data_IF_773368517371
#
_entry.id   IF_773368517371
#
_cell.length_a   1.000
_cell.length_b   1.000
_cell.length_c   1.000
_cell.angle_alpha   90.00
_cell.angle_beta   90.00
_cell.angle_gamma   90.00
#
_symmetry.space_group_name_H-M   'P 1'
#
loop_
_entity.id
_entity.type
_entity.pdbx_description
1 polymer ?
#
# COMPACT_ATOMS: atom_id res chain seq x y z
N UNK A 1 -13.53 -17.48 -54.44
CA UNK A 1 -12.20 -16.89 -53.95
C UNK A 1 -11.76 -18.26 -53.08
N UNK A 2 -10.12 -17.97 -52.89
CA UNK A 2 -9.11 -19.15 -52.56
C UNK A 2 -9.34 -19.62 -50.88
N UNK A 3 -8.99 -20.47 -50.33
CA UNK A 3 -9.11 -20.87 -49.00
C UNK A 3 -8.23 -19.92 -48.60
N UNK A 4 -6.76 -19.73 -49.05
CA UNK A 4 -6.18 -19.03 -48.68
C UNK A 4 -6.33 -17.29 -48.15
N UNK A 5 -7.23 -16.58 -48.48
CA UNK A 5 -8.12 -15.92 -48.61
C UNK A 5 -8.66 -15.68 -47.64
N UNK A 6 -9.07 -16.72 -47.01
CA UNK A 6 -9.87 -17.42 -45.53
C UNK A 6 -8.90 -16.97 -44.54
N UNK A 7 -8.13 -17.85 -44.40
CA UNK A 7 -7.23 -18.23 -43.28
C UNK A 7 -6.01 -17.07 -43.28
N UNK A 8 -5.93 -15.98 -43.92
CA UNK A 8 -5.19 -14.55 -44.20
C UNK A 8 -6.26 -13.77 -43.35
N UNK A 9 -7.73 -13.90 -43.69
CA UNK A 9 -8.28 -13.01 -42.52
C UNK A 9 -8.64 -13.45 -41.19
N UNK A 10 -8.74 -14.75 -40.76
CA UNK A 10 -9.20 -15.03 -39.98
C UNK A 10 -7.77 -14.76 -38.86
N UNK A 11 -6.44 -15.22 -39.43
CA UNK A 11 -4.86 -14.54 -38.32
C UNK A 11 -4.93 -13.37 -38.57
N UNK A 12 -5.58 -12.26 -39.73
CA UNK A 12 -5.97 -10.82 -39.03
C UNK A 12 -6.64 -10.57 -38.13
N UNK A 13 -7.93 -10.93 -38.11
CA UNK A 13 -9.25 -10.84 -36.90
C UNK A 13 -8.32 -11.05 -35.76
N UNK A 14 -7.83 -12.62 -35.39
CA UNK A 14 -7.37 -12.75 -33.91
C UNK A 14 -6.22 -12.33 -33.66
N UNK A 15 -5.27 -11.36 -34.36
CA UNK A 15 -3.98 -10.47 -34.03
C UNK A 15 -5.01 -9.51 -33.39
N UNK A 16 -5.36 -8.71 -34.57
CA UNK A 16 -6.77 -7.39 -33.71
C UNK A 16 -7.06 -7.68 -32.53
N UNK A 17 -7.73 -8.90 -32.46
CA UNK A 17 -8.39 -9.08 -30.93
C UNK A 17 -7.45 -9.39 -29.78
N UNK A 18 -6.63 -9.61 -29.81
CA UNK A 18 -5.44 -10.00 -28.87
C UNK A 18 -4.37 -8.78 -28.67
N UNK A 19 -4.38 -7.85 -29.79
CA UNK A 19 -4.05 -6.71 -29.46
C UNK A 19 -4.52 -5.64 -28.64
N UNK A 20 -5.90 -5.71 -28.87
CA UNK A 20 -7.05 -5.11 -28.29
C UNK A 20 -6.93 -5.83 -26.62
N UNK A 21 -7.13 -6.56 -26.27
CA UNK A 21 -7.34 -7.32 -25.19
C UNK A 21 -5.91 -7.11 -24.68
N UNK A 22 -4.54 -6.82 -24.49
CA UNK A 22 -3.21 -6.77 -24.30
C UNK A 22 -3.77 -5.22 -23.89
N UNK A 23 -3.91 -4.25 -24.77
CA UNK A 23 -4.25 -2.82 -24.24
C UNK A 23 -4.79 -2.40 -23.32
N UNK A 24 -6.43 -3.12 -23.18
CA UNK A 24 -7.15 -3.06 -22.46
C UNK A 24 -6.57 -3.11 -21.24
N UNK A 25 -5.90 -4.50 -21.10
CA UNK A 25 -5.15 -4.86 -20.00
C UNK A 25 -4.09 -3.67 -19.49
N UNK A 26 -3.37 -3.37 -20.21
CA UNK A 26 -2.51 -2.06 -20.06
C UNK A 26 -2.88 -1.25 -19.25
N UNK A 27 -3.78 -0.85 -20.15
CA UNK A 27 -4.72 0.64 -19.68
C UNK A 27 -5.51 0.48 -18.49
N UNK A 28 -6.24 -1.09 -18.14
CA UNK A 28 -6.89 -1.23 -16.93
C UNK A 28 -5.42 -0.71 -15.40
N UNK A 29 -3.89 -1.45 -15.60
CA UNK A 29 -3.29 -1.53 -14.68
C UNK A 29 -2.34 -0.03 -14.39
N UNK A 30 -2.57 0.76 -15.65
CA UNK A 30 -2.40 2.12 -15.49
C UNK A 30 -3.13 2.98 -14.63
N UNK A 31 -4.44 2.42 -14.92
CA UNK A 31 -5.72 3.22 -14.45
C UNK A 31 -5.36 2.79 -12.15
N UNK A 32 -5.62 1.33 -12.22
CA UNK A 32 -5.06 0.99 -10.99
C UNK A 32 -4.11 1.64 -10.42
N UNK A 33 -2.84 1.59 -10.74
CA UNK A 33 -1.62 2.35 -10.68
C UNK A 33 -1.70 4.22 -9.79
N UNK A 34 -2.31 4.68 -10.91
CA UNK A 34 -3.03 5.89 -10.32
C UNK A 34 -3.80 6.43 -9.43
N UNK A 35 -4.96 5.21 -9.38
CA UNK A 35 -6.08 4.96 -7.83
C UNK A 35 -5.10 4.54 -7.17
N UNK A 36 -4.13 4.14 -7.49
CA UNK A 36 -3.39 3.40 -5.55
C UNK A 36 -2.36 4.69 -5.10
N UNK A 37 -1.80 5.56 -6.33
CA UNK A 37 -1.47 6.29 -5.90
C UNK A 37 -2.40 7.81 -5.50
N UNK A 38 -3.21 8.16 -5.77
CA UNK A 38 -4.45 9.23 -5.29
C UNK A 38 -4.57 8.68 -4.16
N UNK A 39 -5.13 7.93 -3.62
CA UNK A 39 -5.53 6.90 -2.62
C UNK A 39 -4.58 7.18 -1.11
N UNK A 40 -3.30 6.80 -2.12
CA UNK A 40 -2.30 6.80 -0.96
C UNK A 40 -1.46 8.31 -0.57
N UNK A 41 -1.93 9.35 -1.47
CA UNK A 41 -1.73 10.65 -1.18
C UNK A 41 -2.98 11.54 -0.33
N UNK A 42 -3.81 10.88 -0.72
CA UNK A 42 -5.11 11.25 0.09
C UNK A 42 -4.69 10.82 1.62
N UNK A 43 -4.35 9.19 1.68
CA UNK A 43 -4.09 8.86 2.84
C UNK A 43 -3.27 9.74 4.10
N UNK A 44 -2.26 9.68 3.09
CA UNK A 44 -0.72 10.80 3.29
C UNK A 44 -1.40 11.88 4.02
N UNK A 45 -2.10 12.92 3.10
CA UNK A 45 -2.76 14.25 3.55
C UNK A 45 -3.61 14.29 4.80
N UNK A 46 -4.50 13.01 4.48
CA UNK A 46 -4.94 13.12 6.09
C UNK A 46 -4.51 13.19 7.49
N UNK A 47 -3.30 12.08 7.17
CA UNK A 47 -2.33 11.73 8.38
C UNK A 47 -1.51 13.35 9.14
N UNK A 48 -1.31 13.56 8.04
CA UNK A 48 -0.56 15.02 8.15
C UNK A 48 -1.11 16.02 8.62
N UNK A 49 -2.78 16.30 8.38
CA UNK A 49 -3.65 17.25 8.78
C UNK A 49 -4.03 16.91 10.21
N UNK A 50 -4.20 15.23 10.53
CA UNK A 50 -4.52 15.34 11.70
C UNK A 50 -3.32 15.42 12.85
N UNK A 51 -1.91 15.17 12.75
CA UNK A 51 -1.23 15.56 13.21
C UNK A 51 -0.42 16.94 13.59
N UNK A 52 -1.08 17.53 12.59
CA UNK A 52 -1.19 19.55 12.77
C UNK A 52 -1.71 20.06 14.04
N UNK A 53 -2.96 19.12 14.21
CA UNK A 53 -3.91 19.50 15.25
C UNK A 53 -4.05 18.71 16.62
N UNK A 54 -3.53 17.52 16.27
CA UNK A 54 -3.64 16.75 17.72
C UNK A 54 -3.30 17.17 18.85
N UNK A 55 -3.96 17.36 19.76
CA UNK A 55 -3.59 17.30 21.24
C UNK A 55 -2.46 16.80 21.34
N UNK A 56 -1.65 17.11 22.28
CA UNK A 56 -0.55 16.00 23.28
C UNK A 56 -1.26 14.85 23.98
N UNK A 57 -2.14 14.95 24.48
CA UNK A 57 -2.98 13.88 25.39
C UNK A 57 -3.11 12.80 24.54
N UNK A 58 -3.47 13.23 23.46
CA UNK A 58 -4.07 12.19 22.42
C UNK A 58 -2.83 11.86 21.37
N UNK A 59 -1.92 12.42 21.25
CA UNK A 59 -0.69 11.88 20.15
C UNK A 59 -0.32 10.39 20.40
N UNK A 60 -0.14 10.24 21.57
CA UNK A 60 0.30 8.44 21.06
C UNK A 60 -0.78 7.42 20.36
N UNK A 61 -2.48 7.66 21.18
CA UNK A 61 -3.52 7.03 20.42
C UNK A 61 -3.31 7.39 19.06
N UNK A 62 -3.11 8.59 18.28
CA UNK A 62 -2.91 8.88 16.99
C UNK A 62 -1.55 8.33 16.26
N UNK A 63 -0.81 7.92 16.93
CA UNK A 63 0.25 7.59 16.47
C UNK A 63 0.43 5.70 15.79
N UNK A 64 -1.03 5.21 17.06
CA UNK A 64 -1.33 4.12 17.08
C UNK A 64 -2.14 3.63 15.42
N UNK A 65 -3.39 4.68 16.16
CA UNK A 65 -4.32 4.58 14.98
C UNK A 65 -3.43 4.51 13.58
N UNK A 66 -2.33 5.92 13.47
CA UNK A 66 -1.89 6.16 12.00
C UNK A 66 -1.24 4.82 11.76
N UNK A 67 -0.10 3.92 12.40
CA UNK A 67 0.21 2.76 12.29
C UNK A 67 -0.07 1.54 11.92
N UNK A 68 -1.54 1.51 12.40
CA UNK A 68 -3.12 0.70 11.42
C UNK A 68 -3.06 0.97 10.29
N UNK A 69 -3.98 1.83 9.98
CA UNK A 69 -3.89 2.74 8.53
C UNK A 69 -3.31 2.29 7.79
N UNK A 70 -2.21 2.72 7.93
CA UNK A 70 -0.45 2.71 6.89
C UNK A 70 -0.19 1.27 6.64
N UNK A 71 -0.38 0.28 7.51
CA UNK A 71 -0.13 -0.94 7.63
C UNK A 71 -1.64 -1.75 6.56
N UNK A 72 -2.41 -1.53 6.99
CA UNK A 72 -3.86 -1.39 6.01
C UNK A 72 -3.73 -1.25 4.72
N UNK A 73 -3.54 -0.13 4.37
CA UNK A 73 -3.15 0.67 3.16
C UNK A 73 -2.27 -0.13 2.39
N UNK A 74 -0.58 -0.82 2.83
CA UNK A 74 0.45 -1.25 2.41
C UNK A 74 0.24 -2.99 2.64
N UNK A 75 -0.90 -3.44 3.21
CA UNK A 75 -1.31 -4.99 3.33
C UNK A 75 0.33 -5.31 4.14
N UNK A 76 0.52 -4.90 5.09
CA UNK A 76 1.64 -5.08 6.37
C UNK A 76 1.13 -5.87 7.60
N UNK A 77 1.62 -6.79 7.84
CA UNK A 77 1.31 -7.97 9.05
C UNK A 77 1.86 -6.82 10.55
N UNK A 78 2.35 -5.96 10.45
CA UNK A 78 2.98 -5.23 11.34
C UNK A 78 3.67 -3.73 11.36
N UNK A 79 3.39 -2.89 11.57
CA UNK A 79 3.58 -1.71 11.78
C UNK A 79 4.58 -1.19 12.70
N UNK A 80 5.65 -0.33 12.74
CA UNK A 80 6.40 0.45 13.86
C UNK A 80 6.59 1.79 13.72
N UNK A 81 6.69 2.59 14.93
CA UNK A 81 7.55 4.02 15.00
C UNK A 81 8.31 3.58 16.36
N UNK A 82 9.75 3.61 15.95
CA UNK A 82 10.93 3.47 17.46
C UNK A 82 11.39 4.78 17.59
N UNK A 83 11.87 5.05 18.36
CA UNK A 83 12.64 5.82 19.02
C UNK A 83 14.24 5.26 19.61
N UNK A 84 14.99 5.95 18.56
CA UNK A 84 16.25 5.57 19.29
C UNK A 84 17.04 6.28 19.81
N UNK A 85 17.74 6.54 21.13
CA UNK A 85 18.66 7.41 21.93
C UNK A 85 19.90 7.08 21.93
N UNK A 86 20.50 7.22 21.82
CA UNK A 86 22.44 7.39 21.94
C UNK A 86 22.89 7.30 23.20
N UNK A 87 22.74 7.90 24.22
CA UNK A 87 23.07 7.87 25.74
C UNK A 87 22.73 6.73 25.89
N UNK A 88 21.76 5.80 25.62
CA UNK A 88 21.60 4.45 26.61
C UNK A 88 21.63 3.50 25.92
N UNK A 89 21.96 3.21 24.12
CA UNK A 89 22.32 2.43 23.38
C UNK A 89 20.88 1.49 23.67
N UNK A 90 19.93 1.90 23.86
CA UNK A 90 18.99 1.05 23.93
C UNK A 90 17.65 1.59 23.48
N UNK A 91 16.70 0.80 22.64
CA UNK A 91 15.16 1.09 22.01
C UNK A 91 14.71 1.39 22.65
N UNK A 92 14.11 3.10 23.05
CA UNK A 92 13.30 3.37 24.46
C UNK A 92 12.19 3.69 24.11
N UNK A 93 11.32 3.35 23.23
CA UNK A 93 9.51 2.99 23.22
C UNK A 93 9.69 2.95 21.92
N UNK A 94 8.87 1.89 21.41
CA UNK A 94 7.94 1.79 20.09
C UNK A 94 6.78 1.79 20.45
N UNK A 95 5.89 2.63 19.38
CA UNK A 95 4.94 2.39 19.15
C UNK A 95 4.61 1.10 17.73
N UNK A 96 3.96 0.22 18.19
CA UNK A 96 3.62 -1.14 17.35
C UNK A 96 1.99 -1.42 17.18
N UNK A 97 1.78 -1.50 16.03
CA UNK A 97 0.48 -2.44 15.62
C UNK A 97 0.81 -3.65 14.90
N UNK A 98 -0.02 -4.31 15.42
CA UNK A 98 0.47 -5.88 14.77
C UNK A 98 -1.27 -6.34 14.04
N UNK A 99 -1.37 -6.95 12.74
CA UNK A 99 -2.49 -7.42 12.57
C UNK A 99 -3.11 -8.77 13.25
N UNK A 100 -4.78 -8.98 13.30
CA UNK A 100 -5.19 -10.21 13.98
C UNK A 100 -4.72 -11.24 13.87
N UNK A 101 -4.01 -12.06 15.14
CA UNK A 101 -3.81 -13.58 14.78
C UNK A 101 -1.88 -13.38 14.54
N UNK A 102 -1.29 -12.27 14.23
CA UNK A 102 0.51 -11.98 14.37
C UNK A 102 1.33 -12.18 15.89
N UNK A 103 1.45 -13.12 15.63
CA UNK A 103 3.24 -13.06 16.95
C UNK A 103 3.69 -12.13 16.96
N UNK A 104 3.46 -11.06 18.24
CA UNK A 104 4.02 -10.21 19.28
C UNK A 104 5.49 -10.48 18.30
N UNK A 105 6.47 -9.58 19.04
CA UNK A 105 8.08 -9.44 18.71
C UNK A 105 8.51 -9.05 19.89
N UNK A 106 8.64 -9.91 21.04
CA UNK A 106 9.72 -9.83 22.05
C UNK A 106 10.59 -8.29 22.60
N UNK A 107 11.06 -7.93 21.25
CA UNK A 107 12.64 -7.25 21.09
C UNK A 107 12.03 -5.76 21.34
N UNK A 108 10.44 -5.57 20.81
CA UNK A 108 9.63 -4.13 20.59
C UNK A 108 9.14 -3.59 21.49
N UNK A 109 8.71 -4.98 22.50
CA UNK A 109 7.65 -4.39 24.11
C UNK A 109 8.73 -3.98 24.90
N UNK A 110 10.06 -4.25 25.12
CA UNK A 110 10.99 -4.15 25.89
C UNK A 110 11.97 -2.46 25.78
N UNK A 111 10.76 -1.27 26.21
CA UNK A 111 11.01 -0.27 26.34
C UNK A 111 10.80 0.16 28.16
#
# INVERSE_FOLDING_TARGET
>A
MSESTLRDKRANKQRRRADGEVRRVADGDLVDNLNRKLRFHRLLSQISTAFASVAAEQMDGKITQTLELLADFLQADRAYLIRISEYAGTLKTGYNWYAPGIKRDPMVEAG
#
